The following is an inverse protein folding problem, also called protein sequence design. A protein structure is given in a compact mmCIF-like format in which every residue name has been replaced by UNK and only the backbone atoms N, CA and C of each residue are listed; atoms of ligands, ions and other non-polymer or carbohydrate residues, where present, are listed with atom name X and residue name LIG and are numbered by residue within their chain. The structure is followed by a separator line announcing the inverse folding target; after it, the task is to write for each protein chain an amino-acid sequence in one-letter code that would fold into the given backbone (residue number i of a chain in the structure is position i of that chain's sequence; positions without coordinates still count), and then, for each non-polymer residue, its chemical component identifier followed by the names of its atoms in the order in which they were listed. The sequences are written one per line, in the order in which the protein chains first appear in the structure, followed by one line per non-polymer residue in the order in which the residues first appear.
data_IF_714331092135
#
_entry.id   IF_714331092135
#
_cell.length_a   1.000
_cell.length_b   1.000
_cell.length_c   1.000
_cell.angle_alpha   90.00
_cell.angle_beta   90.00
_cell.angle_gamma   90.00
#
_symmetry.space_group_name_H-M   'P 1'
#
loop_
_entity.id
_entity.type
_entity.pdbx_description
1 polymer ?
#
# COMPACT_ATOMS: atom_id res chain seq x y z
N UNK A 1 11.83 -18.55 22.16
CA UNK A 1 10.94 -17.54 23.11
C UNK A 1 12.32 -16.42 23.66
N UNK A 2 12.81 -16.04 22.47
CA UNK A 2 13.81 -15.48 21.99
C UNK A 2 14.08 -13.99 22.18
N UNK A 3 13.44 -13.63 20.90
CA UNK A 3 13.04 -12.47 20.13
C UNK A 3 12.01 -11.10 21.22
N UNK A 4 11.16 -11.81 22.30
CA UNK A 4 10.00 -10.99 22.90
C UNK A 4 11.10 -10.60 24.11
N UNK A 5 12.17 -11.47 24.30
CA UNK A 5 13.11 -11.12 25.31
C UNK A 5 14.24 -10.47 24.96
N UNK A 6 14.30 -10.21 23.97
CA UNK A 6 15.40 -9.03 23.58
C UNK A 6 15.52 -7.68 24.43
N UNK A 7 16.79 -7.26 24.85
CA UNK A 7 16.87 -6.43 25.69
C UNK A 7 16.66 -4.82 24.40
N UNK A 8 16.02 -5.33 23.33
CA UNK A 8 16.18 -4.28 22.06
C UNK A 8 14.68 -4.07 21.90
N UNK A 9 13.94 -2.65 21.89
CA UNK A 9 12.34 -2.48 22.01
C UNK A 9 12.05 -3.07 20.56
N UNK A 10 12.36 -2.59 19.55
CA UNK A 10 12.03 -2.73 18.23
C UNK A 10 11.98 -4.43 18.19
N UNK A 11 12.56 -4.87 18.43
CA UNK A 11 12.84 -6.79 18.70
C UNK A 11 11.47 -7.17 19.04
N UNK A 12 11.26 -6.81 20.15
CA UNK A 12 10.04 -6.87 20.84
C UNK A 12 8.86 -6.87 20.17
N UNK A 13 8.45 -5.31 19.74
CA UNK A 13 7.69 -4.51 18.81
C UNK A 13 7.16 -5.51 17.51
N UNK A 14 8.96 -6.03 16.68
CA UNK A 14 8.40 -6.83 15.73
C UNK A 14 7.49 -8.20 16.12
N UNK A 15 8.22 -9.05 17.17
CA UNK A 15 7.90 -10.13 17.68
C UNK A 15 6.55 -10.35 18.35
N UNK A 16 6.33 -9.17 18.64
CA UNK A 16 4.20 -8.77 18.92
C UNK A 16 3.57 -8.83 17.75
N UNK A 17 4.08 -8.02 16.65
CA UNK A 17 3.58 -7.92 15.52
C UNK A 17 3.40 -9.15 15.03
N UNK A 18 4.52 -10.33 14.69
CA UNK A 18 4.13 -11.62 14.53
C UNK A 18 3.06 -12.57 15.18
N UNK A 19 3.43 -12.69 16.11
CA UNK A 19 2.72 -13.10 16.69
C UNK A 19 1.03 -12.99 17.01
N UNK A 20 0.77 -11.29 16.87
CA UNK A 20 -0.59 -11.02 16.23
C UNK A 20 -1.43 -11.54 14.64
N UNK A 21 -0.39 -11.35 13.72
CA UNK A 21 -0.58 -11.60 12.58
C UNK A 21 -0.35 -13.11 12.34
N UNK A 22 0.41 -13.94 13.36
CA UNK A 22 0.42 -15.58 12.84
C UNK A 22 -0.45 -15.81 12.11
N UNK A 23 -1.69 -15.89 12.25
CA UNK A 23 -3.03 -16.58 11.62
C UNK A 23 -3.14 -16.13 10.37
N UNK A 24 -2.45 -15.24 9.91
CA UNK A 24 -3.31 -14.60 8.53
C UNK A 24 -1.48 -14.83 7.66
N UNK A 25 -0.39 -15.29 8.37
CA UNK A 25 0.59 -15.56 7.69
C UNK A 25 0.21 -16.95 7.17
N UNK A 26 -0.03 -17.89 8.18
CA UNK A 26 -0.68 -19.21 8.09
C UNK A 26 -1.10 -19.24 6.52
N UNK A 27 -2.39 -18.56 7.18
CA UNK A 27 -3.56 -18.13 5.67
C UNK A 27 -2.80 -18.10 4.54
N UNK A 28 -2.14 -16.90 4.36
CA UNK A 28 -1.36 -17.14 3.05
C UNK A 28 -0.33 -18.31 2.36
N UNK A 29 0.23 -18.75 3.24
CA UNK A 29 1.08 -20.24 3.40
C UNK A 29 0.02 -20.86 2.34
N UNK A 30 -1.42 -20.90 2.54
CA UNK A 30 -2.56 -22.11 1.79
C UNK A 30 -3.38 -21.54 0.61
N UNK A 31 -3.50 -20.28 0.87
CA UNK A 31 -4.13 -19.54 -0.48
C UNK A 31 -3.61 -18.36 -1.30
N UNK A 32 -2.65 -18.30 -0.80
CA UNK A 32 -1.22 -17.55 -1.37
C UNK A 32 -1.97 -15.81 -1.75
N UNK A 33 -2.98 -15.86 -1.08
CA UNK A 33 -3.05 -14.68 -1.02
C UNK A 33 -2.46 -12.96 -0.44
N UNK A 34 -2.04 -12.22 -1.71
CA UNK A 34 -0.81 -11.53 -1.03
C UNK A 34 -1.98 -10.24 -1.06
N UNK A 35 -0.91 -9.37 0.13
CA UNK A 35 -1.47 -7.86 -0.25
C UNK A 35 -0.64 -6.87 -1.26
N UNK A 36 0.03 -7.50 -2.31
CA UNK A 36 0.72 -6.65 -3.13
C UNK A 36 -0.04 -5.91 -4.05
N UNK A 37 -1.07 -6.35 -4.35
CA UNK A 37 -1.99 -5.51 -5.23
C UNK A 37 -2.06 -4.15 -4.81
N UNK A 38 -2.68 -4.25 -3.35
CA UNK A 38 -2.91 -3.01 -2.40
C UNK A 38 -2.01 -2.33 -2.33
N UNK A 39 -0.78 -2.75 -1.81
CA UNK A 39 0.72 -1.94 -1.49
C UNK A 39 1.05 -1.66 -2.85
N UNK A 40 0.99 -2.23 -4.21
CA UNK A 40 1.21 -1.28 -5.48
C UNK A 40 0.38 -0.28 -5.57
N UNK A 41 -0.70 -0.25 -5.22
CA UNK A 41 -1.97 1.02 -5.30
C UNK A 41 -1.40 1.71 -4.74
N UNK A 42 -1.37 1.96 -3.00
CA UNK A 42 -1.09 2.85 -2.12
C UNK A 42 0.30 3.38 -2.67
N UNK A 43 1.51 2.65 -2.87
CA UNK A 43 2.90 3.24 -3.36
C UNK A 43 2.71 4.27 -4.77
N UNK A 44 1.63 3.87 -5.75
CA UNK A 44 0.72 4.67 -7.03
C UNK A 44 0.49 6.28 -6.28
N UNK A 45 -0.29 5.95 -5.36
CA UNK A 45 -1.18 6.95 -4.77
C UNK A 45 -0.31 7.67 -4.08
N UNK A 46 1.25 7.49 -3.15
CA UNK A 46 1.95 8.38 -2.29
C UNK A 46 2.83 8.94 -3.37
N UNK A 47 3.17 8.57 -4.67
CA UNK A 47 4.12 8.85 -5.62
C UNK A 47 2.85 10.17 -6.18
N UNK A 48 1.93 10.27 -6.22
CA UNK A 48 0.70 11.04 -6.63
C UNK A 48 0.76 12.65 -5.83
N UNK A 49 0.76 11.63 -4.41
CA UNK A 49 0.88 13.00 -3.49
C UNK A 49 2.54 14.13 -3.27
N UNK A 50 3.25 12.58 -3.60
CA UNK A 50 4.91 13.29 -3.61
C UNK A 50 4.65 14.46 -5.09
N UNK A 51 4.57 14.10 -6.05
CA UNK A 51 4.70 15.05 -7.11
C UNK A 51 3.68 16.46 -7.53
N UNK A 52 2.55 15.98 -6.82
CA UNK A 52 1.74 17.29 -6.62
C UNK A 52 2.23 17.86 -6.06
N UNK A 53 3.32 18.50 -5.01
CA UNK A 53 3.65 19.31 -4.01
C UNK A 53 3.28 19.83 -3.20
N UNK A 54 1.62 19.56 -3.09
CA UNK A 54 0.44 20.25 -2.02
C UNK A 54 -0.65 20.22 -3.25
N UNK A 55 -1.72 19.56 -2.82
CA UNK A 55 -3.34 19.72 -3.72
C UNK A 55 -3.62 20.66 -2.23
N UNK A 56 -4.12 22.02 -3.18
CA UNK A 56 -4.89 23.04 -2.26
C UNK A 56 -6.46 22.16 -1.81
N UNK A 57 -6.90 20.98 -2.52
CA UNK A 57 -8.08 20.86 -1.78
C UNK A 57 -8.21 19.01 -1.80
N UNK A 58 -8.79 18.63 -1.00
CA UNK A 58 -9.05 17.14 -1.12
C UNK A 58 -9.53 16.66 -2.25
N UNK A 59 -10.71 17.33 -2.80
CA UNK A 59 -11.33 17.12 -3.83
C UNK A 59 -10.10 16.43 -5.18
N UNK A 60 -9.46 17.66 -5.10
CA UNK A 60 -8.62 17.15 -6.30
C UNK A 60 -7.18 16.32 -6.03
N UNK A 61 -7.13 16.10 -4.97
CA UNK A 61 -6.10 14.70 -4.93
C UNK A 61 -6.89 13.48 -5.30
N UNK A 62 -8.20 13.45 -4.68
CA UNK A 62 -9.33 12.19 -4.90
C UNK A 62 -9.42 12.24 -6.85
N UNK A 63 -9.70 13.23 -7.58
CA UNK A 63 -9.45 13.05 -8.97
C UNK A 63 -8.42 12.73 -9.29
N UNK A 64 -6.91 13.03 -8.55
CA UNK A 64 -6.66 12.97 -9.20
C UNK A 64 -5.98 11.17 -9.37
N UNK A 65 -6.13 10.37 -7.99
CA UNK A 65 -5.70 9.61 -7.63
C UNK A 65 -6.89 8.37 -8.62
N UNK A 66 -8.13 8.69 -8.96
CA UNK A 66 -8.87 8.76 -9.70
C UNK A 66 -8.12 8.36 -11.72
N UNK A 67 -7.83 9.53 -11.77
CA UNK A 67 -7.05 9.89 -13.05
C UNK A 67 -5.76 8.62 -13.15
N UNK A 68 -4.58 8.69 -12.35
CA UNK A 68 -4.02 7.67 -12.53
C UNK A 68 -4.72 6.04 -11.72
N UNK A 69 -4.96 5.78 -11.45
CA UNK A 69 -5.06 4.73 -11.08
C UNK A 69 -6.74 4.18 -11.53
N UNK A 70 -8.00 4.78 -12.05
CA UNK A 70 -8.78 4.49 -12.64
C UNK A 70 -8.59 3.86 -13.85
N UNK A 71 -7.66 3.36 -14.63
CA UNK A 71 -7.59 2.77 -15.61
C UNK A 71 -8.42 3.59 -17.27
N UNK A 72 -8.61 5.21 -16.64
CA UNK A 72 -9.33 5.61 -18.23
C UNK A 72 -8.18 5.44 -19.43
N UNK A 73 -8.76 5.09 -20.57
CA UNK A 73 -8.38 5.77 -21.83
C UNK A 73 -8.40 6.83 -21.68
N UNK A 74 -7.40 7.12 -22.19
CA UNK A 74 -6.84 8.95 -22.63
C UNK A 74 -6.23 8.82 -23.89
N UNK A 75 -5.28 7.95 -24.40
CA UNK A 75 -5.18 8.03 -26.01
C UNK A 75 -5.97 9.02 -26.81
N UNK A 76 -5.65 9.79 -27.46
CA UNK A 76 -6.10 10.88 -28.68
C UNK A 76 -6.69 9.73 -29.80
N UNK A 77 -8.13 9.84 -30.12
CA UNK A 77 -8.66 9.34 -30.64
C UNK A 77 -7.72 9.44 -31.98
N UNK A 78 -7.27 8.33 -33.37
CA UNK A 78 -6.84 9.36 -34.52
C UNK A 78 -7.95 10.30 -35.32
N UNK A 79 -7.21 11.74 -35.38
CA UNK A 79 -7.92 12.60 -36.55
C UNK A 79 -8.45 11.88 -37.81
N UNK A 80 -9.71 12.10 -38.21
CA UNK A 80 -9.95 11.17 -39.74
C UNK A 80 -9.34 12.25 -40.93
#
# INVERSE_FOLDING_TARGET
NWAVRSRLAPMKEVAGMLKRRFDNIITYLKHRITNAASESINSKIQWVKYTARGFRNKQNFISAIYFHCGGLDLAPAATK
#
